data_IF_642915941197
#
_entry.id   IF_642915941197
#
_cell.length_a   1.000
_cell.length_b   1.000
_cell.length_c   1.000
_cell.angle_alpha   90.00
_cell.angle_beta   90.00
_cell.angle_gamma   90.00
#
_symmetry.space_group_name_H-M   'P 1'
#
loop_
_entity.id
_entity.type
_entity.pdbx_description
1 polymer ?
#
# COMPACT_ATOMS: atom_id res chain seq x y z
N UNK A 1 13.04 -15.89 2.68
CA UNK A 1 13.33 -16.12 1.35
C UNK A 1 11.54 -16.75 1.03
N UNK A 2 10.47 -17.65 1.98
CA UNK A 2 9.12 -18.12 2.02
C UNK A 2 8.49 -16.63 2.22
N UNK A 3 8.59 -15.63 3.13
CA UNK A 3 7.57 -14.71 2.95
C UNK A 3 7.62 -14.05 1.42
N UNK A 4 8.26 -14.18 0.89
CA UNK A 4 8.14 -13.18 -0.68
C UNK A 4 7.38 -14.59 -1.27
N UNK A 5 8.01 -15.63 -1.33
CA UNK A 5 6.97 -16.54 -2.70
C UNK A 5 5.59 -16.34 -2.49
N UNK A 6 5.09 -16.88 -1.05
CA UNK A 6 4.21 -16.83 -0.35
C UNK A 6 3.42 -15.47 -0.68
N UNK A 7 3.93 -14.67 -1.20
CA UNK A 7 3.02 -13.28 -1.71
C UNK A 7 3.06 -13.25 -3.13
N UNK A 8 3.35 -14.37 -3.95
CA UNK A 8 3.25 -14.29 -5.22
C UNK A 8 1.94 -14.53 -5.30
N UNK A 9 1.22 -13.63 -6.60
CA UNK A 9 -0.04 -13.48 -7.10
C UNK A 9 -0.70 -14.97 -7.24
N UNK A 10 -0.29 -15.89 -7.84
CA UNK A 10 -0.60 -17.71 -8.69
C UNK A 10 -0.34 -18.12 -7.35
N UNK A 11 -0.01 -17.72 -5.67
CA UNK A 11 -0.38 -18.55 -4.79
C UNK A 11 -1.46 -17.92 -3.85
N UNK A 12 -2.17 -16.42 -4.32
CA UNK A 12 -3.00 -15.60 -3.66
C UNK A 12 -4.34 -16.25 -4.16
N UNK A 13 -5.21 -17.04 -3.55
CA UNK A 13 -6.21 -17.65 -3.93
C UNK A 13 -7.75 -16.60 -3.84
N UNK A 14 -7.46 -15.59 -2.73
CA UNK A 14 -8.05 -14.54 -1.96
C UNK A 14 -8.87 -14.13 -3.54
N UNK A 15 -8.64 -13.71 -4.48
CA UNK A 15 -9.54 -13.45 -5.65
C UNK A 15 -10.51 -14.74 -6.21
N UNK A 16 -10.82 -15.89 -5.58
CA UNK A 16 -12.11 -16.92 -5.92
C UNK A 16 -12.92 -16.05 -5.16
N UNK A 17 -12.95 -15.53 -4.30
CA UNK A 17 -14.08 -15.36 -3.14
C UNK A 17 -14.16 -13.71 -2.83
N UNK A 18 -13.61 -13.00 -3.68
CA UNK A 18 -13.62 -11.35 -3.89
C UNK A 18 -15.19 -11.35 -4.38
N UNK A 19 -15.91 -10.24 -3.98
CA UNK A 19 -16.82 -9.37 -4.60
C UNK A 19 -16.06 -8.25 -5.12
N UNK A 20 -16.44 -7.54 -6.29
CA UNK A 20 -15.74 -6.67 -7.07
C UNK A 20 -15.85 -4.97 -6.21
N UNK A 21 -16.67 -5.26 -5.26
CA UNK A 21 -16.05 -3.73 -4.82
C UNK A 21 -15.11 -3.94 -3.93
N UNK A 22 -14.97 -5.37 -3.11
CA UNK A 22 -13.85 -5.67 -2.02
C UNK A 22 -12.58 -5.73 -2.57
N UNK A 23 -12.27 -5.81 -4.03
CA UNK A 23 -11.36 -6.08 -4.87
C UNK A 23 -9.91 -4.99 -4.32
N UNK A 24 -9.05 -5.94 -4.06
CA UNK A 24 -7.22 -5.05 -3.31
C UNK A 24 -6.64 -5.34 -4.41
N UNK A 25 -5.73 -4.19 -4.90
CA UNK A 25 -5.03 -4.20 -5.70
C UNK A 25 -3.67 -4.01 -5.12
N UNK A 26 -3.09 -4.85 -5.45
CA UNK A 26 -1.09 -5.34 -4.82
C UNK A 26 -0.30 -4.91 -5.89
N UNK A 27 0.55 -4.16 -6.08
CA UNK A 27 2.19 -4.26 -6.37
C UNK A 27 3.30 -4.22 -5.16
N UNK A 28 4.13 -4.91 -6.16
CA UNK A 28 5.60 -4.86 -5.35
C UNK A 28 6.69 -4.56 -6.10
N UNK A 29 7.62 -3.96 -5.29
CA UNK A 29 8.77 -3.14 -6.27
C UNK A 29 9.65 -3.72 -5.14
N UNK A 30 11.33 -3.85 -5.63
CA UNK A 30 12.51 -4.38 -4.87
C UNK A 30 13.10 -2.87 -4.92
N UNK A 31 13.71 -3.06 -3.58
CA UNK A 31 14.96 -1.56 -2.95
C UNK A 31 16.08 -2.25 -3.05
N UNK A 32 17.02 -1.93 -3.09
CA UNK A 32 18.35 -1.51 -2.82
C UNK A 32 18.67 -0.40 -1.66
N UNK A 33 17.99 -0.48 -0.23
CA UNK A 33 18.16 0.58 0.58
C UNK A 33 17.53 -0.40 1.49
N UNK A 34 17.82 0.04 2.97
CA UNK A 34 17.13 -0.02 4.31
C UNK A 34 15.70 0.25 4.16
N UNK A 35 15.06 -0.43 5.27
CA UNK A 35 13.64 0.02 5.32
C UNK A 35 13.41 0.95 5.83
N UNK A 36 14.20 1.70 6.68
CA UNK A 36 14.38 3.07 7.28
C UNK A 36 14.37 4.38 6.15
N UNK A 37 15.53 3.46 5.32
CA UNK A 37 16.07 5.10 4.75
C UNK A 37 14.54 5.09 3.13
N UNK A 38 14.04 3.68 3.28
CA UNK A 38 13.23 3.49 2.18
C UNK A 38 11.66 4.56 2.81
N UNK A 39 11.33 4.00 3.62
CA UNK A 39 10.17 4.93 4.64
C UNK A 39 10.38 6.42 4.38
N UNK A 40 11.90 6.73 4.47
CA UNK A 40 11.55 8.19 4.26
C UNK A 40 11.77 8.73 3.36
N UNK A 41 12.14 8.09 2.16
CA UNK A 41 11.98 8.11 0.55
C UNK A 41 10.37 8.09 0.20
N UNK A 42 9.45 7.33 0.88
CA UNK A 42 8.05 7.65 0.30
C UNK A 42 7.60 8.62 1.22
N UNK A 43 7.49 8.81 2.46
CA UNK A 43 7.26 9.90 2.89
C UNK A 43 7.56 11.64 2.84
N UNK A 44 9.00 11.74 2.23
CA UNK A 44 9.05 12.51 0.85
C UNK A 44 8.29 12.65 -0.35
N UNK A 45 8.61 11.89 -1.03
CA UNK A 45 7.56 11.60 -2.28
C UNK A 45 6.25 12.38 -1.86
N UNK A 46 5.30 11.54 -1.18
CA UNK A 46 4.15 11.72 -0.45
C UNK A 46 3.96 13.05 -0.12
N UNK A 47 4.93 14.34 0.21
CA UNK A 47 4.84 15.47 0.65
C UNK A 47 4.48 16.54 -0.56
N UNK A 48 5.55 15.79 -1.14
CA UNK A 48 5.31 16.60 -2.82
C UNK A 48 4.05 16.66 -3.30
N UNK A 49 3.40 15.61 -3.30
CA UNK A 49 2.35 15.30 -4.14
C UNK A 49 1.10 15.58 -3.12
N UNK A 50 1.22 16.04 -2.46
CA UNK A 50 -0.37 16.83 -1.36
C UNK A 50 -0.90 15.99 -0.95
N UNK A 51 -0.57 14.43 -0.94
CA UNK A 51 -0.56 13.34 -0.10
C UNK A 51 -0.20 13.38 1.95
N UNK A 52 -1.09 12.39 2.75
CA UNK A 52 -0.71 12.53 3.80
C UNK A 52 -0.34 11.08 3.92
N UNK A 53 0.87 10.92 4.96
CA UNK A 53 1.36 9.96 5.25
C UNK A 53 1.13 9.40 6.67
N UNK A 54 0.83 8.43 7.22
CA UNK A 54 0.51 7.84 8.57
C UNK A 54 0.86 6.76 8.85
N UNK A 55 1.89 6.62 9.48
CA UNK A 55 3.03 5.85 9.82
C UNK A 55 2.07 4.88 11.04
N UNK A 56 1.24 3.37 10.67
CA UNK A 56 1.20 2.71 11.22
C UNK A 56 1.74 1.85 12.16
N UNK A 57 2.92 1.20 11.74
CA UNK A 57 3.85 0.49 12.32
C UNK A 57 5.01 0.90 11.92
N UNK A 58 6.39 0.41 12.23
CA UNK A 58 7.75 0.74 12.32
C UNK A 58 8.25 0.49 10.25
N UNK A 59 7.13 -0.39 10.26
CA UNK A 59 7.65 -0.75 8.46
C UNK A 59 6.33 -0.92 7.42
N UNK A 60 5.36 0.05 8.15
CA UNK A 60 4.02 0.26 7.46
C UNK A 60 3.38 1.53 7.22
N UNK A 61 3.06 2.65 6.31
CA UNK A 61 2.84 3.42 6.17
C UNK A 61 1.21 3.27 5.44
N UNK A 62 0.22 4.17 6.00
CA UNK A 62 -1.07 4.80 5.03
C UNK A 62 -0.69 6.01 4.48
N UNK A 63 -1.22 5.52 3.36
CA UNK A 63 -1.33 6.67 1.97
C UNK A 63 -2.95 7.28 1.63
N UNK A 64 -2.95 8.61 2.21
CA UNK A 64 -4.70 8.80 2.07
C UNK A 64 -4.17 10.68 1.40
N UNK A 65 -5.08 10.87 0.27
CA UNK A 65 -4.95 12.11 -0.11
C UNK A 65 -5.45 13.76 1.28
N UNK A 66 -4.23 14.33 0.82
CA UNK A 66 -4.91 15.60 2.15
C UNK A 66 -6.34 16.02 2.03
N UNK A 67 -7.11 15.89 0.73
CA UNK A 67 -7.94 16.56 0.05
C UNK A 67 -8.86 15.29 -0.50
N UNK A 68 -9.90 15.02 0.25
CA UNK A 68 -10.55 14.57 -0.37
C UNK A 68 -11.76 15.08 -1.39
N UNK A 69 -11.57 15.68 -2.43
CA UNK A 69 -12.45 16.02 -3.30
C UNK A 69 -13.81 15.57 -3.72
N UNK A 70 -14.71 15.99 -3.68
CA UNK A 70 -16.76 15.75 -4.10
C UNK A 70 -16.28 14.53 -4.89
N UNK A 71 -15.72 13.55 -4.37
CA UNK A 71 -16.08 12.18 -5.84
C UNK A 71 -16.77 11.68 -4.92
N UNK A 72 -17.31 10.54 -5.78
CA UNK A 72 -18.30 9.17 -5.35
C UNK A 72 -17.99 8.37 -4.83
N UNK A 73 -16.37 8.16 -5.41
CA UNK A 73 -15.28 7.13 -4.67
C UNK A 73 -14.31 7.87 -4.65
N UNK A 74 -13.30 7.38 -3.74
CA UNK A 74 -12.00 7.65 -3.30
C UNK A 74 -10.96 6.49 -3.37
N UNK A 75 -9.57 6.62 -3.79
CA UNK A 75 -9.25 5.38 -3.54
C UNK A 75 -8.37 5.55 -1.78
N UNK A 76 -8.22 4.66 -1.32
CA UNK A 76 -7.08 4.26 -0.39
C UNK A 76 -5.91 3.44 -0.82
N UNK A 77 -4.61 4.48 -0.46
CA UNK A 77 -3.66 3.51 -0.16
C UNK A 77 -2.57 2.96 0.46
N UNK A 78 -1.81 2.00 0.81
CA UNK A 78 -1.04 1.75 1.89
C UNK A 78 0.35 1.43 0.80
N UNK A 79 1.20 1.66 2.04
CA UNK A 79 2.64 0.75 1.77
C UNK A 79 3.26 -0.06 2.56
N UNK A 80 4.03 -1.08 2.75
CA UNK A 80 4.49 -1.79 3.31
C UNK A 80 5.74 -1.95 2.85
N UNK A 81 6.66 -1.51 3.77
CA UNK A 81 8.60 -2.05 3.45
C UNK A 81 8.42 -3.34 4.12
N UNK A 82 9.01 -4.24 3.50
CA UNK A 82 9.42 -5.64 4.17
C UNK A 82 10.54 -5.98 4.01
N UNK A 83 11.30 -5.49 4.79
CA UNK A 83 13.11 -6.32 4.94
C UNK A 83 13.30 -7.58 4.68
N UNK A 84 14.31 -7.60 3.52
CA UNK A 84 14.57 -8.98 3.00
C UNK A 84 15.82 -9.26 3.27
N UNK A 85 17.02 -8.33 3.52
CA UNK A 85 17.82 -8.54 4.15
C UNK A 85 18.27 -6.77 4.68
N UNK A 86 19.60 -6.48 5.11
CA UNK A 86 20.11 -5.39 6.34
C UNK A 86 20.14 -3.91 5.01
N UNK A 87 20.30 -4.21 3.83
CA UNK A 87 20.33 -3.47 2.49
C UNK A 87 19.36 -3.45 1.60
N UNK A 88 18.11 -4.16 1.81
CA UNK A 88 16.94 -4.75 0.57
C UNK A 88 15.77 -4.73 1.07
N UNK A 89 15.11 -4.07 0.51
CA UNK A 89 13.50 -4.50 1.02
C UNK A 89 12.72 -4.74 -0.35
N UNK A 90 11.26 -5.13 -0.17
CA UNK A 90 10.60 -4.65 -0.97
C UNK A 90 9.32 -4.01 -0.35
N UNK A 91 9.04 -3.09 -1.14
CA UNK A 91 7.74 -2.68 -0.82
C UNK A 91 6.45 -3.39 -1.19
N UNK A 92 5.29 -3.23 -0.77
CA UNK A 92 3.88 -3.77 -1.13
C UNK A 92 3.24 -2.67 -0.87
N UNK A 93 2.92 -2.01 -2.43
CA UNK A 93 1.82 -0.71 -1.98
C UNK A 93 0.69 -1.50 -2.66
N UNK A 94 -0.48 -1.38 -2.03
CA UNK A 94 -1.84 -1.80 -1.63
C UNK A 94 -3.14 -0.85 -2.04
N UNK A 95 -3.86 -0.95 -3.24
CA UNK A 95 -4.76 -0.03 -3.52
C UNK A 95 -6.29 -0.89 -3.13
N UNK A 96 -7.42 0.10 -2.36
CA UNK A 96 -8.71 -0.20 -2.64
C UNK A 96 -9.65 1.01 -3.40
N UNK A 97 -10.73 0.39 -3.83
CA UNK A 97 -11.41 1.65 -3.93
C UNK A 97 -12.62 1.62 -2.66
N UNK A 98 -13.01 2.92 -2.35
CA UNK A 98 -14.32 2.94 -1.20
C UNK A 98 -15.41 3.87 -2.07
N UNK A 99 -16.56 3.53 -2.36
CA UNK A 99 -17.35 3.97 -2.63
C UNK A 99 -18.34 4.39 -1.35
N UNK A 100 -18.88 6.25 -1.81
CA UNK A 100 -19.26 6.79 -0.70
C UNK A 100 -21.01 5.99 -0.98
N UNK A 101 -21.10 4.90 0.41
CA UNK A 101 -22.39 4.44 0.94
C UNK A 101 -23.75 5.92 1.47
N UNK A 102 -24.74 5.88 0.97
CA UNK A 102 -25.58 6.56 0.98
C UNK A 102 -26.36 6.02 1.79
N UNK A 103 -25.98 5.84 3.10
CA UNK A 103 -26.75 5.97 4.29
C UNK A 103 -28.16 6.53 4.00
N UNK A 104 -29.44 6.10 3.88
CA UNK A 104 -30.83 6.99 4.02
C UNK A 104 -31.43 6.68 5.30
#
# INVERSE_FOLDING_TARGET
AIQIIAMSGDLDLSGLFEEQDDKIYKTRIGSKNTAQETIKKIEAAATDVTISVERIKHFKVKIQPKEIRSRSSYDLLSAEVIEVTPTNCVIEISKRRRVKTKHG
#
